data_IF_859629538780
#
_entry.id   IF_859629538780
#
_cell.length_a   1.000
_cell.length_b   1.000
_cell.length_c   1.000
_cell.angle_alpha   90.00
_cell.angle_beta   90.00
_cell.angle_gamma   90.00
#
_symmetry.space_group_name_H-M   'P 1'
#
loop_
_entity.id
_entity.type
_entity.pdbx_description
1 polymer ?
#
# COMPACT_ATOMS: atom_id res chain seq x y z
N UNK A 1 -12.96 14.40 7.75
CA UNK A 1 -13.26 12.84 7.82
C UNK A 1 -12.45 12.28 6.42
N UNK A 2 -11.57 12.03 6.90
CA UNK A 2 -10.44 11.16 5.79
C UNK A 2 -11.30 10.62 5.13
N UNK A 3 -11.63 9.73 4.07
CA UNK A 3 -12.13 8.81 3.64
C UNK A 3 -10.77 7.84 3.00
N UNK A 4 -10.50 6.73 3.61
CA UNK A 4 -9.97 5.68 3.03
C UNK A 4 -9.94 5.81 1.69
N UNK A 5 -9.11 5.64 0.40
CA UNK A 5 -8.73 5.44 -0.60
C UNK A 5 -9.74 4.28 -1.24
N UNK A 6 -9.74 3.41 -0.47
CA UNK A 6 -10.69 2.31 -0.96
C UNK A 6 -12.42 2.82 -0.87
N UNK A 7 -12.92 3.72 0.13
CA UNK A 7 -14.15 4.11 -0.01
C UNK A 7 -14.61 5.26 -1.10
N UNK A 8 -13.51 5.65 -1.55
CA UNK A 8 -13.50 6.53 -3.09
C UNK A 8 -12.80 5.52 -4.53
N UNK A 9 -13.36 4.14 -4.21
CA UNK A 9 -13.64 2.88 -5.18
C UNK A 9 -11.45 2.41 -5.68
N UNK A 10 -10.75 3.27 -5.17
CA UNK A 10 -9.52 3.08 -5.53
C UNK A 10 -8.88 1.57 -4.82
N UNK A 11 -8.22 0.46 -5.22
CA UNK A 11 -7.88 -0.72 -5.34
C UNK A 11 -6.50 -1.18 -5.86
N UNK A 12 -5.52 -0.55 -5.54
CA UNK A 12 -4.24 -0.93 -6.36
C UNK A 12 -4.10 -2.29 -6.34
N UNK A 13 -4.01 -3.02 -7.64
CA UNK A 13 -3.93 -4.12 -7.69
C UNK A 13 -2.19 -4.54 -7.64
N UNK A 14 -1.18 -4.99 -6.63
CA UNK A 14 -0.22 -5.30 -6.34
C UNK A 14 0.34 -6.10 -6.90
N UNK A 15 1.44 -6.08 -7.63
CA UNK A 15 1.64 -7.14 -8.45
C UNK A 15 3.40 -7.71 -7.36
N UNK A 16 3.68 -9.05 -7.73
CA UNK A 16 4.86 -9.35 -6.88
C UNK A 16 6.32 -9.39 -7.92
N UNK A 17 7.43 -9.25 -7.10
CA UNK A 17 8.42 -8.77 -7.68
C UNK A 17 9.16 -9.76 -7.11
N UNK A 18 9.31 -11.14 -8.00
CA UNK A 18 9.60 -12.52 -7.26
C UNK A 18 11.48 -12.74 -7.45
N UNK A 19 11.54 -11.85 -8.09
CA UNK A 19 13.58 -11.54 -7.88
C UNK A 19 14.18 -10.31 -6.23
N UNK A 20 13.00 -9.84 -6.03
CA UNK A 20 13.12 -8.62 -4.53
C UNK A 20 12.86 -9.81 -3.77
N UNK A 21 13.63 -10.16 -3.23
CA UNK A 21 13.36 -11.37 -1.50
C UNK A 21 14.59 -10.25 -0.76
N UNK A 22 13.70 -10.59 0.88
CA UNK A 22 15.02 -10.01 1.04
C UNK A 22 13.85 -10.90 3.08
N UNK A 23 15.28 -11.80 3.42
CA UNK A 23 14.72 -12.28 5.01
C UNK A 23 13.35 -12.28 5.32
N UNK A 24 12.63 -13.03 4.66
CA UNK A 24 10.93 -13.67 4.79
C UNK A 24 10.25 -12.27 4.42
N UNK A 25 10.09 -11.43 3.61
CA UNK A 25 9.60 -10.33 3.06
C UNK A 25 9.35 -10.31 1.53
N UNK A 26 8.39 -10.64 1.14
CA UNK A 26 8.52 -10.40 -0.41
C UNK A 26 8.31 -9.05 -1.19
N UNK A 27 8.80 -8.56 -2.09
CA UNK A 27 8.12 -7.27 -2.81
C UNK A 27 6.66 -7.33 -3.86
N UNK A 28 6.41 -6.33 -3.51
CA UNK A 28 4.99 -5.73 -4.77
C UNK A 28 5.43 -4.62 -5.26
N UNK A 29 5.40 -4.34 -6.48
CA UNK A 29 4.80 -3.33 -6.92
C UNK A 29 4.01 -2.39 -7.57
N UNK A 30 3.68 -1.62 -8.01
CA UNK A 30 2.40 -0.93 -8.20
C UNK A 30 2.95 0.72 -9.16
N UNK A 31 2.26 0.45 -9.71
CA UNK A 31 2.52 2.44 -10.55
C UNK A 31 1.28 3.16 -10.33
N UNK A 32 1.92 4.34 -10.01
CA UNK A 32 0.62 5.81 -9.91
C UNK A 32 1.24 6.25 -10.89
N UNK A 33 0.24 7.35 -11.56
CA UNK A 33 0.62 8.70 -12.44
C UNK A 33 -0.11 9.49 -11.23
N UNK A 34 1.05 10.94 -10.98
CA UNK A 34 0.93 11.87 -10.51
C UNK A 34 1.53 12.75 -11.88
N UNK A 35 0.96 14.20 -11.67
CA UNK A 35 1.44 14.95 -12.70
C UNK A 35 1.73 14.27 -14.44
N UNK A 36 0.94 13.22 -14.28
CA UNK A 36 1.52 12.96 -15.68
C UNK A 36 2.89 12.25 -15.63
N UNK A 37 3.28 11.49 -14.77
CA UNK A 37 4.05 10.95 -14.60
C UNK A 37 3.76 9.57 -13.67
N UNK A 38 4.59 8.73 -14.21
CA UNK A 38 4.59 7.43 -13.68
C UNK A 38 5.44 7.52 -12.66
N UNK A 39 5.39 6.84 -11.62
CA UNK A 39 5.80 6.81 -9.76
C UNK A 39 5.75 5.59 -9.60
N UNK A 40 6.56 4.44 -9.91
CA UNK A 40 7.02 2.86 -9.51
C UNK A 40 6.83 3.06 -7.39
N UNK A 41 5.88 2.92 -7.06
CA UNK A 41 5.85 1.94 -5.54
C UNK A 41 6.38 0.92 -5.20
N UNK A 42 6.76 0.82 -4.66
CA UNK A 42 7.70 -0.83 -3.62
C UNK A 42 7.58 -0.72 -2.36
N UNK A 43 6.30 -2.07 -2.06
CA UNK A 43 6.14 -2.17 -0.47
C UNK A 43 6.65 -3.72 -0.28
N UNK A 44 7.57 -3.71 0.80
CA UNK A 44 7.68 -5.19 1.50
C UNK A 44 6.71 -5.72 2.46
N UNK A 45 6.41 -6.78 2.28
CA UNK A 45 5.18 -7.06 2.88
C UNK A 45 5.76 -8.88 3.40
N UNK A 46 4.99 -8.83 4.81
CA UNK A 46 5.29 -10.51 5.23
C UNK A 46 3.81 -10.80 4.49
N UNK A 47 4.08 -12.32 4.20
CA UNK A 47 2.85 -13.30 4.26
C UNK A 47 2.22 -13.42 5.42
N UNK A 48 1.24 -12.55 6.32
CA UNK A 48 0.75 -13.50 7.24
C UNK A 48 -0.82 -14.11 6.59
N UNK A 49 -0.29 -15.52 6.99
CA UNK A 49 -1.70 -16.26 7.24
C UNK A 49 -2.88 -15.56 7.55
N UNK A 50 -3.69 -15.31 7.00
CA UNK A 50 -4.87 -14.69 6.91
C UNK A 50 -5.60 -15.11 8.30
N UNK A 51 -5.40 -14.88 9.63
CA UNK A 51 -6.32 -14.44 11.06
C UNK A 51 -7.11 -13.11 10.71
N UNK A 52 -8.71 -13.39 10.17
CA UNK A 52 -9.36 -12.86 10.15
C UNK A 52 -10.08 -11.81 11.48
N UNK A 53 -8.44 -11.07 11.58
CA UNK A 53 -8.78 -9.85 12.53
C UNK A 53 -9.31 -8.21 11.73
N UNK A 54 -10.24 -7.99 11.44
CA UNK A 54 -10.57 -6.78 10.98
C UNK A 54 -9.72 -5.82 11.09
N UNK A 55 -8.84 -5.17 10.42
CA UNK A 55 -7.29 -3.91 10.87
C UNK A 55 -8.05 -3.25 11.02
N UNK A 56 -7.79 -2.63 12.91
CA UNK A 56 -8.62 -1.61 13.26
C UNK A 56 -7.20 -0.68 12.52
N UNK A 57 -8.61 0.74 12.19
CA UNK A 57 -7.80 1.30 11.25
C UNK A 57 -6.59 2.19 11.56
N UNK A 58 -5.50 2.40 10.68
CA UNK A 58 -4.39 2.99 10.85
C UNK A 58 -4.52 4.03 11.87
N UNK A 59 -3.78 4.28 12.94
CA UNK A 59 -3.80 5.35 13.76
C UNK A 59 -3.37 6.92 13.03
N UNK A 60 -3.89 8.08 12.75
CA UNK A 60 -3.16 8.70 11.59
C UNK A 60 -2.57 9.46 12.57
N UNK A 61 -1.02 9.22 12.01
CA UNK A 61 -0.19 10.97 12.75
C UNK A 61 -0.32 12.01 12.44
N UNK A 62 -0.34 12.56 13.05
CA UNK A 62 -1.03 14.32 13.16
C UNK A 62 0.07 15.06 12.62
N UNK A 63 1.23 14.44 11.95
CA UNK A 63 2.76 14.93 11.32
C UNK A 63 2.25 14.66 9.73
N UNK A 64 1.32 14.03 9.68
CA UNK A 64 0.87 13.43 7.67
C UNK A 64 0.67 14.56 7.25
N UNK A 65 0.82 15.72 6.49
CA UNK A 65 0.08 16.44 6.41
C UNK A 65 -1.05 15.90 5.01
N UNK A 66 -2.46 16.17 4.63
CA UNK A 66 -2.89 16.00 4.02
C UNK A 66 -2.46 16.38 2.12
N UNK A 67 -2.45 15.59 1.19
CA UNK A 67 -1.87 15.66 0.11
C UNK A 67 -3.34 16.53 -0.96
N UNK A 68 -4.24 17.13 -0.17
CA UNK A 68 -5.43 17.39 -0.71
C UNK A 68 -6.23 18.03 0.12
#
# INVERSE_FOLDING_TARGET
MMECARARGWSPTWKQLPDWTREGQEAFGFAVTVDGMGVPLVAWMRRTVAVKRSPKGPECDPRQMSLF
#
